data_IF_073903576753
#
_entry.id   IF_073903576753
#
_cell.length_a   1.000
_cell.length_b   1.000
_cell.length_c   1.000
_cell.angle_alpha   90.00
_cell.angle_beta   90.00
_cell.angle_gamma   90.00
#
_symmetry.space_group_name_H-M   'P 1'
#
loop_
_entity.id
_entity.type
_entity.pdbx_description
1 polymer ?
#
# COMPACT_ATOMS: atom_id res chain seq x y z
N UNK A 1 24.82 11.10 10.51
CA UNK A 1 25.33 9.54 10.79
C UNK A 1 24.62 8.49 10.20
N UNK A 2 25.15 8.07 9.21
CA UNK A 2 25.11 6.69 8.67
C UNK A 2 25.12 5.69 9.58
N UNK A 3 24.52 4.81 10.44
CA UNK A 3 24.39 3.38 10.32
C UNK A 3 24.94 2.52 10.01
N UNK A 4 26.05 2.08 9.48
CA UNK A 4 26.74 0.75 8.89
C UNK A 4 26.11 -1.23 9.41
N UNK A 5 25.28 -1.67 8.66
CA UNK A 5 25.26 -2.88 9.43
C UNK A 5 25.94 -3.78 9.04
N UNK A 6 27.39 -4.25 9.23
CA UNK A 6 28.36 -4.92 9.06
C UNK A 6 28.06 -6.40 9.36
N UNK A 7 28.26 -7.14 8.27
CA UNK A 7 27.98 -8.73 8.44
C UNK A 7 29.04 -9.20 7.58
N UNK A 8 29.86 -10.35 8.65
CA UNK A 8 31.59 -11.11 8.20
C UNK A 8 30.60 -12.28 8.12
N UNK A 9 31.71 -11.83 6.53
CA UNK A 9 31.42 -13.35 5.88
C UNK A 9 33.15 -13.81 5.98
N UNK A 10 33.95 -15.11 6.46
CA UNK A 10 35.32 -15.62 6.05
C UNK A 10 35.07 -16.82 5.26
N UNK A 11 35.60 -16.55 4.18
CA UNK A 11 36.14 -18.17 3.64
C UNK A 11 37.39 -18.44 3.95
N UNK A 12 37.20 -19.58 4.63
CA UNK A 12 37.89 -20.86 4.23
C UNK A 12 39.32 -20.32 4.83
N UNK A 13 39.84 -21.22 5.72
CA UNK A 13 40.67 -22.03 5.80
C UNK A 13 41.81 -22.24 7.32
N UNK A 14 41.35 -23.14 8.81
CA UNK A 14 42.06 -23.42 9.77
C UNK A 14 41.85 -22.88 10.99
N UNK A 15 41.47 -23.90 12.02
CA UNK A 15 41.25 -24.10 13.08
C UNK A 15 40.29 -22.84 13.68
N UNK A 16 39.22 -23.93 14.41
CA UNK A 16 38.07 -22.92 15.05
C UNK A 16 38.27 -22.11 16.26
N UNK A 17 39.70 -22.18 17.03
CA UNK A 17 40.09 -21.37 18.84
C UNK A 17 40.78 -20.19 18.11
N UNK A 18 41.04 -19.74 17.27
CA UNK A 18 41.77 -18.55 17.41
C UNK A 18 41.07 -17.23 17.53
N UNK A 19 40.70 -16.60 18.88
CA UNK A 19 40.41 -15.08 19.34
C UNK A 19 41.27 -14.07 18.59
N UNK A 20 40.53 -12.90 17.91
CA UNK A 20 41.31 -12.18 17.28
C UNK A 20 40.76 -10.96 17.59
N UNK A 21 41.79 -10.11 18.37
CA UNK A 21 41.72 -7.96 18.87
C UNK A 21 40.91 -7.84 17.96
N UNK A 22 39.96 -7.19 18.69
CA UNK A 22 39.15 -5.70 17.40
C UNK A 22 40.43 -4.74 17.30
N UNK A 23 40.45 -4.71 16.50
CA UNK A 23 41.44 -3.49 15.81
C UNK A 23 40.24 -2.47 14.95
N UNK A 24 40.75 -0.83 15.16
CA UNK A 24 39.95 0.07 15.15
C UNK A 24 39.96 0.55 14.00
N UNK A 25 38.15 1.18 13.79
CA UNK A 25 38.01 1.27 12.35
C UNK A 25 38.23 3.07 12.17
N UNK A 26 39.90 3.40 11.48
CA UNK A 26 39.47 4.67 10.81
C UNK A 26 38.31 5.25 9.74
N UNK A 27 37.62 6.04 10.10
CA UNK A 27 36.54 6.66 9.69
C UNK A 27 37.57 7.49 8.05
N UNK A 28 36.84 6.58 6.99
CA UNK A 28 37.23 7.52 6.01
C UNK A 28 36.11 7.90 5.05
N UNK A 29 36.68 9.41 4.72
CA UNK A 29 35.85 10.49 3.80
C UNK A 29 35.23 10.01 2.61
N UNK A 30 33.65 10.08 2.52
CA UNK A 30 33.06 9.50 1.35
C UNK A 30 32.56 10.81 0.96
N UNK A 31 33.02 10.74 -0.04
CA UNK A 31 31.98 12.11 -1.67
C UNK A 31 30.86 11.17 -1.95
N UNK A 32 30.16 12.01 -2.18
CA UNK A 32 28.32 10.95 -3.19
C UNK A 32 28.41 10.66 -4.47
N UNK A 33 28.13 9.65 -4.85
CA UNK A 33 28.01 9.11 -5.78
C UNK A 33 28.88 7.97 -6.30
N UNK A 34 27.71 6.53 -6.61
CA UNK A 34 27.99 5.34 -7.41
C UNK A 34 27.98 4.09 -6.64
N UNK A 35 27.99 2.96 -6.63
CA UNK A 35 27.14 2.19 -6.28
C UNK A 35 27.77 1.20 -6.08
N UNK A 36 27.98 -0.23 -5.19
CA UNK A 36 27.65 -1.01 -3.94
C UNK A 36 29.33 -0.72 -3.53
N UNK A 37 29.77 -0.02 -2.61
CA UNK A 37 31.33 -0.01 -1.91
C UNK A 37 31.35 -1.35 -1.43
N UNK A 38 32.29 -2.04 -2.21
CA UNK A 38 33.07 -3.06 -2.31
C UNK A 38 34.30 -2.71 -0.81
N UNK A 39 33.96 -2.62 0.41
CA UNK A 39 35.36 -1.75 1.11
C UNK A 39 36.37 -3.06 1.20
N UNK A 40 37.54 -2.50 0.23
CA UNK A 40 38.86 -3.47 0.62
C UNK A 40 39.60 -3.30 1.59
N UNK A 41 39.50 -3.99 2.57
CA UNK A 41 40.24 -3.78 4.12
C UNK A 41 41.62 -5.19 3.56
N UNK A 42 42.73 -4.10 3.87
CA UNK A 42 43.97 -5.29 3.66
C UNK A 42 44.34 -5.14 5.03
N UNK A 43 44.25 -6.14 5.59
CA UNK A 43 44.97 -6.72 6.75
C UNK A 43 46.73 -7.06 7.02
N UNK A 44 47.56 -5.98 7.48
CA UNK A 44 48.59 -6.62 7.29
C UNK A 44 48.82 -7.76 8.65
N UNK A 45 49.57 -8.83 8.13
CA UNK A 45 49.53 -10.23 9.11
C UNK A 45 50.88 -9.41 9.95
N UNK A 46 50.00 -9.78 11.51
CA UNK A 46 51.26 -9.55 12.77
C UNK A 46 52.09 -11.04 12.81
N UNK A 47 52.73 -11.74 11.50
CA UNK A 47 54.16 -12.25 12.06
C UNK A 47 54.36 -13.04 11.12
N UNK A 48 55.40 -13.69 10.67
CA UNK A 48 56.53 -14.14 9.97
C UNK A 48 56.29 -14.74 8.97
N UNK A 49 54.83 -15.39 8.36
CA UNK A 49 54.79 -16.26 7.55
C UNK A 49 53.69 -15.27 6.05
N UNK A 50 54.12 -14.53 5.15
CA UNK A 50 53.45 -13.45 4.46
C UNK A 50 51.96 -14.53 3.64
N UNK A 51 51.10 -14.80 4.23
CA UNK A 51 50.13 -14.52 3.54
C UNK A 51 49.03 -13.31 3.70
N UNK A 52 48.76 -12.55 2.94
CA UNK A 52 47.55 -11.57 3.06
C UNK A 52 46.67 -12.02 2.71
N UNK A 53 45.31 -11.67 3.72
CA UNK A 53 44.00 -12.36 4.04
C UNK A 53 43.35 -10.69 3.23
N UNK A 54 42.76 -11.11 2.47
CA UNK A 54 41.32 -10.49 1.43
C UNK A 54 40.36 -10.39 2.69
N UNK A 55 40.03 -9.84 2.85
CA UNK A 55 38.48 -9.77 3.78
C UNK A 55 37.67 -8.95 2.76
N UNK A 56 36.81 -9.37 2.47
CA UNK A 56 35.28 -8.49 1.39
C UNK A 56 34.25 -8.28 2.14
N UNK A 57 33.95 -6.99 2.55
CA UNK A 57 32.92 -6.84 3.17
C UNK A 57 31.74 -6.38 2.47
N UNK A 58 30.57 -6.77 2.22
CA UNK A 58 29.66 -5.73 1.67
C UNK A 58 28.93 -4.97 2.60
N UNK A 59 28.85 -4.22 2.46
CA UNK A 59 28.44 -3.07 2.93
C UNK A 59 26.42 -2.65 1.84
N UNK A 60 25.44 -2.64 2.34
CA UNK A 60 24.39 -2.89 2.15
C UNK A 60 24.07 -1.51 2.64
N UNK A 61 23.49 -0.52 1.70
CA UNK A 61 23.00 0.90 2.71
C UNK A 61 21.91 0.95 3.77
N UNK A 62 21.84 0.98 4.23
CA UNK A 62 20.96 1.12 5.58
C UNK A 62 19.62 1.62 5.42
N UNK A 63 18.60 1.63 4.51
CA UNK A 63 17.05 2.40 4.58
C UNK A 63 17.21 3.34 5.73
N UNK A 64 16.95 4.23 5.67
CA UNK A 64 16.72 5.70 6.02
C UNK A 64 15.31 5.11 7.34
N UNK A 65 15.57 4.93 8.37
CA UNK A 65 15.03 5.00 9.55
C UNK A 65 13.23 4.84 9.41
N UNK A 66 12.86 3.60 8.36
CA UNK A 66 11.38 3.40 8.31
C UNK A 66 11.21 2.75 9.60
N UNK A 67 10.07 2.71 10.23
CA UNK A 67 9.16 1.48 11.37
C UNK A 67 9.05 0.92 10.44
N UNK A 68 9.53 -0.50 11.14
CA UNK A 68 9.01 -1.71 10.86
C UNK A 68 7.36 -2.13 10.47
N UNK A 69 6.82 -2.77 9.62
CA UNK A 69 5.05 -2.64 8.92
C UNK A 69 4.58 -3.37 10.17
N UNK A 70 3.54 -2.64 10.29
CA UNK A 70 2.79 -3.21 11.08
C UNK A 70 2.05 -4.49 11.16
N UNK A 71 2.94 -5.73 10.90
CA UNK A 71 2.78 -6.83 10.43
C UNK A 71 1.83 -7.92 11.33
N UNK A 72 0.58 -8.38 11.39
CA UNK A 72 -0.04 -9.62 12.05
C UNK A 72 -0.17 -10.79 10.93
N UNK A 73 -0.97 -11.47 11.55
CA UNK A 73 -1.26 -12.97 11.17
C UNK A 73 -2.49 -12.66 9.73
N UNK A 74 -3.45 -11.62 9.97
CA UNK A 74 -4.35 -11.23 9.19
C UNK A 74 -4.20 -10.33 8.94
N UNK A 75 -2.59 -9.09 8.66
CA UNK A 75 -2.57 -8.53 7.72
C UNK A 75 -1.16 -8.26 7.26
N UNK A 76 -0.80 -8.83 6.29
CA UNK A 76 0.58 -8.79 5.64
C UNK A 76 0.95 -7.60 4.77
N UNK A 77 1.97 -7.15 4.88
CA UNK A 77 2.54 -6.34 4.30
C UNK A 77 3.96 -6.26 3.38
N UNK A 78 3.60 -5.96 2.08
CA UNK A 78 5.09 -6.15 1.33
C UNK A 78 5.41 -4.91 0.90
N UNK A 79 6.65 -4.71 0.65
CA UNK A 79 7.28 -3.24 -0.06
C UNK A 79 7.97 -3.56 -1.18
N UNK A 80 6.86 -3.16 -2.40
CA UNK A 80 7.54 -3.41 -3.92
C UNK A 80 8.15 -1.77 -3.70
N UNK A 81 9.48 -1.95 -4.45
CA UNK A 81 10.76 -0.37 -4.86
C UNK A 81 9.22 0.44 -5.95
N UNK A 82 9.34 1.10 -5.77
CA UNK A 82 8.47 2.30 -6.97
C UNK A 82 9.72 2.01 -7.95
N UNK A 83 10.82 2.27 -7.96
CA UNK A 83 11.89 1.75 -9.04
C UNK A 83 12.83 0.92 -8.61
N UNK A 84 12.57 -0.28 -9.72
CA UNK A 84 13.36 -1.49 -9.54
C UNK A 84 14.83 -1.26 -9.29
N UNK A 85 15.19 0.10 -10.55
CA UNK A 85 17.00 -0.09 -10.54
C UNK A 85 17.14 1.45 -9.30
N UNK A 86 16.06 1.82 -8.40
CA UNK A 86 16.52 3.13 -7.19
C UNK A 86 15.71 2.97 -6.36
N UNK A 87 16.20 2.53 -5.50
CA UNK A 87 16.11 2.46 -3.91
C UNK A 87 15.73 3.69 -2.95
N UNK A 88 16.26 4.43 -3.81
CA UNK A 88 16.06 6.18 -3.05
C UNK A 88 14.60 6.39 -3.88
N UNK A 89 13.40 5.90 -4.27
CA UNK A 89 12.35 6.35 -4.98
C UNK A 89 11.25 6.30 -3.90
N UNK A 90 11.41 5.23 -2.73
CA UNK A 90 10.09 4.78 -2.07
C UNK A 90 9.77 3.93 -2.53
N UNK A 91 8.51 3.52 -1.35
CA UNK A 91 7.92 1.88 -2.01
C UNK A 91 6.64 1.70 -2.15
N UNK A 92 5.98 0.96 -3.07
CA UNK A 92 4.65 0.84 -2.55
C UNK A 92 4.62 -0.18 -1.66
N UNK A 93 3.24 0.07 -0.84
CA UNK A 93 2.94 -0.98 -0.05
C UNK A 93 1.62 -2.14 -0.19
N UNK A 94 2.51 -3.41 -0.73
CA UNK A 94 0.90 -4.01 -0.80
C UNK A 94 0.68 -4.62 0.23
N UNK A 95 -0.79 -4.53 1.09
CA UNK A 95 -1.42 -4.68 1.92
C UNK A 95 -1.86 -5.96 1.77
N UNK A 96 -2.24 -7.21 2.36
CA UNK A 96 -2.69 -8.36 2.34
C UNK A 96 -3.79 -8.65 3.38
N UNK A 97 -4.73 -9.02 3.20
CA UNK A 97 -5.55 -9.33 4.45
C UNK A 97 -6.11 -10.78 4.24
N UNK A 98 -5.43 -10.95 5.12
CA UNK A 98 -5.19 -12.71 4.86
C UNK A 98 -5.72 -13.50 5.91
N UNK A 99 -7.41 -13.54 5.73
CA UNK A 99 -8.09 -14.39 6.22
C UNK A 99 -8.80 -15.59 4.84
N UNK A 100 -8.07 -16.53 4.52
CA UNK A 100 -8.56 -17.03 3.28
C UNK A 100 -9.64 -18.08 3.34
N UNK A 101 -9.42 -19.43 4.95
CA UNK A 101 -10.43 -19.70 5.24
C UNK A 101 -12.07 -19.04 5.37
N UNK A 102 -11.92 -17.93 6.00
CA UNK A 102 -13.17 -17.30 5.86
C UNK A 102 -13.73 -16.27 5.02
N UNK A 103 -12.79 -16.32 3.82
CA UNK A 103 -12.86 -15.79 2.69
C UNK A 103 -12.63 -13.82 2.85
N UNK A 104 -11.62 -13.98 3.60
CA UNK A 104 -10.87 -12.93 4.47
C UNK A 104 -11.86 -11.92 4.94
N UNK A 105 -12.95 -12.26 5.14
CA UNK A 105 -14.04 -11.85 6.37
C UNK A 105 -13.02 -10.36 7.21
N UNK A 106 -13.90 -9.33 7.34
CA UNK A 106 -13.32 -8.33 8.05
C UNK A 106 -14.32 -8.40 9.74
N UNK A 107 -13.31 -8.91 10.91
CA UNK A 107 -13.12 -9.61 12.07
C UNK A 107 -12.58 -8.14 12.79
N UNK A 108 -12.62 -8.48 14.08
CA UNK A 108 -12.21 -7.08 14.89
C UNK A 108 -10.53 -6.99 14.93
N UNK A 109 -9.79 -8.05 14.46
CA UNK A 109 -8.21 -8.06 14.75
C UNK A 109 -8.23 -7.57 12.40
N UNK A 110 -8.51 -8.05 11.99
CA UNK A 110 -8.55 -7.17 10.51
C UNK A 110 -8.87 -5.78 10.63
N UNK A 111 -9.75 -5.31 11.19
CA UNK A 111 -10.46 -3.61 11.18
C UNK A 111 -9.27 -3.31 12.03
N UNK A 112 -8.52 -3.96 12.94
CA UNK A 112 -7.68 -3.09 13.63
C UNK A 112 -5.91 -3.36 13.01
N UNK A 113 -5.90 -4.18 12.62
CA UNK A 113 -4.55 -4.73 11.64
C UNK A 113 -5.00 -3.22 10.57
N UNK A 114 -6.06 -2.85 9.78
CA UNK A 114 -5.85 -2.10 8.73
C UNK A 114 -6.25 -0.98 9.01
N UNK A 115 -6.71 0.14 10.64
CA UNK A 115 -6.43 0.95 11.38
C UNK A 115 -4.63 1.46 11.81
N UNK A 116 -3.91 0.14 11.59
CA UNK A 116 -2.75 0.32 12.28
C UNK A 116 -1.64 0.45 11.28
N UNK A 117 -1.74 -0.31 9.84
CA UNK A 117 -1.50 0.13 8.56
C UNK A 117 -1.81 1.33 8.36
N UNK A 118 -2.81 1.90 8.53
CA UNK A 118 -2.84 3.36 8.07
C UNK A 118 -2.42 4.10 8.50
N UNK A 119 -2.44 4.14 10.31
CA UNK A 119 -1.37 5.09 10.66
C UNK A 119 0.12 4.71 10.68
N UNK A 120 0.49 3.80 10.38
CA UNK A 120 1.63 3.42 9.68
C UNK A 120 2.08 3.88 8.49
N UNK A 121 1.19 3.25 7.12
CA UNK A 121 1.53 4.29 5.89
C UNK A 121 1.01 6.20 6.33
N UNK A 122 0.80 6.45 7.09
CA UNK A 122 0.49 7.94 7.08
C UNK A 122 1.99 8.61 7.65
N UNK A 123 2.57 7.79 8.29
CA UNK A 123 3.67 8.46 8.88
C UNK A 123 5.03 7.90 8.23
N UNK A 124 4.79 7.47 7.47
CA UNK A 124 6.28 6.70 6.79
C UNK A 124 6.27 7.04 5.36
N UNK A 125 7.29 8.58 5.30
CA UNK A 125 7.53 9.19 4.20
C UNK A 125 8.08 8.09 2.82
N UNK A 126 8.39 6.96 3.06
CA UNK A 126 9.13 6.28 2.31
C UNK A 126 7.93 5.53 1.50
N UNK A 127 6.87 5.29 1.92
CA UNK A 127 5.43 4.99 1.55
C UNK A 127 4.95 5.94 0.45
N UNK A 128 4.64 5.30 -0.52
CA UNK A 128 4.35 6.19 -1.89
C UNK A 128 2.95 6.23 -1.85
N UNK A 129 2.11 4.78 -2.16
CA UNK A 129 1.37 4.64 -2.47
C UNK A 129 0.87 3.34 -1.78
N UNK A 130 -0.60 2.78 -1.38
CA UNK A 130 -0.94 1.82 -0.70
C UNK A 130 -1.79 1.09 -1.77
N UNK A 131 -1.54 -0.35 -1.96
CA UNK A 131 -2.37 -1.30 -2.64
C UNK A 131 -2.59 -2.75 -1.46
N UNK A 132 -4.47 -2.45 -1.67
CA UNK A 132 -5.11 -3.26 -0.71
C UNK A 132 -5.33 -4.55 -1.82
N UNK A 133 -5.26 -5.94 -1.35
CA UNK A 133 -5.75 -6.65 -1.94
C UNK A 133 -6.17 -8.04 -0.89
N UNK A 134 -6.73 -8.83 -1.15
CA UNK A 134 -7.56 -10.31 -0.13
C UNK A 134 -6.52 -11.68 -0.41
N UNK A 135 -6.22 -12.59 0.43
CA UNK A 135 -5.12 -13.73 0.28
C UNK A 135 -6.22 -14.70 -0.63
N UNK A 136 -5.00 -15.15 -1.44
CA UNK A 136 -5.82 -16.22 -2.30
C UNK A 136 -6.35 -17.66 -1.46
N UNK A 137 -7.32 -18.42 -1.90
CA UNK A 137 -8.36 -19.30 -1.30
C UNK A 137 -6.80 -20.42 -1.34
N UNK A 138 -6.89 -21.03 0.25
CA UNK A 138 -5.90 -22.04 0.31
C UNK A 138 -6.69 -23.46 -0.37
N UNK A 139 -5.49 -24.30 -0.81
CA UNK A 139 -6.05 -25.23 -1.82
C UNK A 139 -6.54 -26.38 -0.64
N UNK A 140 -7.68 -26.62 -1.28
CA UNK A 140 -8.97 -27.73 -1.04
C UNK A 140 -8.01 -29.28 -0.37
N UNK A 141 -8.40 -29.40 1.08
CA UNK A 141 -8.76 -30.56 1.44
C UNK A 141 -9.01 -31.97 0.30
N UNK A 142 -8.67 -32.94 0.77
CA UNK A 142 -8.58 -34.22 -0.56
C UNK A 142 -10.29 -34.19 -0.21
N UNK A 143 -11.18 -34.26 -1.59
CA UNK A 143 -12.50 -34.45 -1.72
C UNK A 143 -13.30 -32.66 -1.27
N UNK A 144 -12.79 -31.96 -0.90
CA UNK A 144 -13.70 -30.72 -0.91
C UNK A 144 -13.57 -30.03 -2.13
N UNK A 145 -14.59 -29.30 -2.36
CA UNK A 145 -14.77 -27.93 -2.91
C UNK A 145 -13.83 -27.06 -2.26
N UNK A 146 -12.83 -26.62 -3.75
CA UNK A 146 -12.19 -25.13 -3.36
C UNK A 146 -12.95 -24.11 -2.82
N UNK A 147 -12.40 -23.03 -1.73
CA UNK A 147 -13.68 -21.56 -1.76
C UNK A 147 -13.11 -20.67 -2.36
N UNK A 148 -13.75 -20.00 -3.69
CA UNK A 148 -13.63 -18.84 -3.97
C UNK A 148 -12.84 -18.28 -4.03
N UNK A 149 -12.19 -17.44 -4.91
CA UNK A 149 -11.30 -16.09 -4.54
C UNK A 149 -12.19 -15.12 -3.87
N UNK A 150 -11.99 -14.31 -3.07
CA UNK A 150 -12.25 -13.45 -2.26
C UNK A 150 -11.28 -12.07 -2.10
N UNK A 151 -11.79 -10.92 -2.50
CA UNK A 151 -11.11 -9.72 -1.84
C UNK A 151 -11.03 -9.41 -0.40
N UNK A 152 -12.54 -9.31 0.14
CA UNK A 152 -13.23 -9.72 1.01
C UNK A 152 -14.25 -9.79 0.96
N UNK A 153 -15.03 -10.92 1.95
CA UNK A 153 -16.48 -11.21 1.65
C UNK A 153 -17.64 -10.52 2.94
N UNK A 154 -17.02 -9.25 3.18
CA UNK A 154 -17.79 -8.22 4.08
C UNK A 154 -17.60 -8.84 5.43
N UNK A 155 -18.34 -8.24 6.69
CA UNK A 155 -18.22 -8.57 7.98
C UNK A 155 -18.17 -10.08 8.20
N UNK A 156 -17.51 -10.04 9.05
CA UNK A 156 -17.39 -11.88 9.93
C UNK A 156 -18.68 -11.64 10.78
N UNK A 157 -20.55 -12.14 9.78
CA UNK A 157 -21.56 -11.90 10.89
C UNK A 157 -21.71 -13.18 11.73
N UNK A 158 -20.57 -13.64 12.39
CA UNK A 158 -20.75 -15.07 13.43
C UNK A 158 -20.36 -13.57 14.64
N UNK A 159 -19.31 -12.51 14.54
CA UNK A 159 -19.68 -11.28 15.55
C UNK A 159 -20.29 -10.56 15.74
N UNK A 160 -21.56 -10.49 14.98
CA UNK A 160 -22.96 -10.14 15.26
C UNK A 160 -23.84 -10.66 16.20
N UNK A 161 -24.07 -11.94 16.39
CA UNK A 161 -24.99 -12.39 16.87
C UNK A 161 -25.39 -12.09 18.41
N UNK A 162 -26.37 -11.99 18.74
CA UNK A 162 -26.44 -10.89 20.24
C UNK A 162 -26.04 -9.68 20.44
N UNK A 163 -25.16 -8.99 19.66
CA UNK A 163 -25.18 -7.61 20.02
C UNK A 163 -25.77 -6.22 19.56
N UNK A 164 -26.09 -5.85 20.64
CA UNK A 164 -26.77 -4.14 20.16
C UNK A 164 -26.01 -3.09 19.98
N UNK A 165 -26.92 -2.13 19.69
CA UNK A 165 -26.98 -0.82 19.56
C UNK A 165 -25.13 -0.37 20.00
N UNK A 166 -25.34 -0.50 21.09
CA UNK A 166 -24.29 0.35 22.38
C UNK A 166 -22.97 -0.76 21.84
N UNK A 167 -23.31 -1.71 21.78
CA UNK A 167 -22.04 -2.90 21.77
C UNK A 167 -21.22 -2.30 20.40
N UNK A 168 -22.00 -1.83 19.30
CA UNK A 168 -20.99 -1.91 17.86
C UNK A 168 -21.41 -0.27 17.43
N UNK A 169 -21.23 0.34 18.26
CA UNK A 169 -21.66 1.93 17.75
C UNK A 169 -20.15 2.39 18.15
N UNK A 170 -19.60 2.34 18.78
CA UNK A 170 -18.17 3.15 19.05
C UNK A 170 -16.81 2.59 17.68
N UNK A 171 -17.22 0.89 17.63
CA UNK A 171 -16.73 0.23 16.40
C UNK A 171 -16.75 0.65 14.93
N UNK A 172 -17.95 1.24 14.68
CA UNK A 172 -18.82 1.70 13.22
C UNK A 172 -18.76 3.17 12.99
N UNK A 173 -18.08 4.02 14.42
CA UNK A 173 -17.93 5.54 14.45
C UNK A 173 -16.36 5.75 14.50
N UNK A 174 -15.17 4.65 15.13
CA UNK A 174 -14.07 4.64 14.38
C UNK A 174 -13.47 3.57 13.65
N UNK A 175 -13.93 3.37 12.49
CA UNK A 175 -13.70 2.48 11.85
C UNK A 175 -12.61 2.37 10.48
N UNK A 176 -12.09 1.28 10.15
CA UNK A 176 -11.15 1.33 9.42
C UNK A 176 -11.84 1.73 7.72
N UNK A 177 -12.60 1.46 7.23
CA UNK A 177 -12.81 2.34 5.96
C UNK A 177 -12.72 4.19 6.24
N UNK A 178 -12.97 4.53 7.31
CA UNK A 178 -12.32 6.05 7.54
C UNK A 178 -11.43 5.93 7.49
N UNK A 179 -10.53 5.21 8.10
CA UNK A 179 -9.27 5.11 8.17
C UNK A 179 -8.30 5.49 6.74
N UNK A 180 -8.94 4.30 5.98
CA UNK A 180 -8.20 4.23 4.40
C UNK A 180 -9.20 5.43 3.70
N UNK A 181 -10.03 5.62 3.83
CA UNK A 181 -10.57 6.75 3.11
C UNK A 181 -10.06 8.50 3.19
N UNK A 182 -9.76 8.45 4.73
CA UNK A 182 -8.30 9.60 5.04
C UNK A 182 -7.04 9.61 5.15
N UNK A 183 -6.63 8.61 4.36
CA UNK A 183 -5.06 8.44 4.18
C UNK A 183 -4.80 9.65 3.13
N UNK A 184 -3.33 10.43 3.22
CA UNK A 184 -3.10 11.39 2.80
C UNK A 184 -2.51 10.62 1.38
N UNK A 185 -2.28 9.44 0.92
CA UNK A 185 -1.38 9.07 0.40
C UNK A 185 -2.51 8.18 -0.73
N UNK A 186 -2.44 8.04 -2.16
CA UNK A 186 -3.13 7.44 -2.82
C UNK A 186 -3.09 5.62 -2.60
N UNK A 187 -4.59 5.37 -3.06
CA UNK A 187 -4.72 3.88 -2.81
C UNK A 187 -5.35 3.26 -3.79
N UNK A 188 -5.36 2.19 -3.73
CA UNK A 188 -5.83 1.02 -5.20
C UNK A 188 -5.97 -0.11 -4.39
N UNK A 189 -7.74 -0.61 -4.59
CA UNK A 189 -8.12 -1.56 -4.03
C UNK A 189 -7.68 -2.54 -4.91
N UNK A 190 -7.42 -3.77 -5.02
CA UNK A 190 -7.01 -4.85 -6.48
C UNK A 190 -7.71 -5.91 -5.78
N UNK A 191 -8.96 -6.07 -6.98
CA UNK A 191 -10.19 -6.71 -6.67
C UNK A 191 -10.41 -8.22 -6.99
N UNK A 192 -10.05 -9.30 -6.59
CA UNK A 192 -10.18 -10.69 -6.91
C UNK A 192 -11.09 -11.13 -6.41
N UNK A 193 -12.00 -11.65 -6.92
CA UNK A 193 -13.67 -12.39 -6.51
C UNK A 193 -14.10 -11.74 -6.04
N UNK A 194 -15.13 -12.09 -4.54
CA UNK A 194 -15.79 -11.65 -3.81
C UNK A 194 -15.42 -10.37 -3.64
N UNK A 195 -15.99 -9.01 -3.54
CA UNK A 195 -16.04 -7.59 -2.84
C UNK A 195 -17.28 -7.73 -2.37
N UNK A 196 -18.19 -8.02 -1.31
CA UNK A 196 -19.58 -8.02 -0.81
C UNK A 196 -19.41 -7.19 0.66
N UNK A 197 -20.12 -6.40 0.71
CA UNK A 197 -20.44 -5.37 2.12
C UNK A 197 -19.55 -4.92 2.14
N UNK A 198 -19.31 -5.23 3.46
CA UNK A 198 -17.93 -4.36 4.61
C UNK A 198 -16.62 -4.28 3.31
N UNK A 199 -16.72 -5.63 2.35
CA UNK A 199 -15.43 -5.81 1.68
C UNK A 199 -15.21 -4.89 0.15
N UNK A 200 -16.79 -4.75 0.09
CA UNK A 200 -16.85 -3.47 -0.50
C UNK A 200 -16.96 -2.39 -0.86
N UNK A 201 -16.92 -1.79 0.72
CA UNK A 201 -16.86 -0.66 1.55
C UNK A 201 -15.29 -0.27 1.18
N UNK A 202 -14.58 -1.29 1.82
CA UNK A 202 -13.10 -1.10 1.43
C UNK A 202 -12.73 -1.20 0.23
N UNK A 203 -12.81 -1.54 -0.53
CA UNK A 203 -12.64 -1.10 -2.12
C UNK A 203 -13.18 0.60 -2.30
N UNK A 204 -14.60 0.61 -1.66
CA UNK A 204 -15.17 1.89 -1.96
C UNK A 204 -14.41 3.08 -1.62
N UNK A 205 -13.80 2.76 0.06
CA UNK A 205 -12.80 3.55 0.49
C UNK A 205 -11.50 3.90 0.11
N UNK A 206 -11.44 2.66 -1.20
CA UNK A 206 -9.87 3.47 -1.99
C UNK A 206 -10.01 4.27 -3.04
N UNK A 207 -9.17 5.36 -3.11
CA UNK A 207 -9.22 6.15 -4.73
C UNK A 207 -9.70 5.40 -5.81
N UNK A 208 -8.79 4.47 -6.33
CA UNK A 208 -8.98 3.53 -7.39
C UNK A 208 -9.24 2.22 -7.67
N UNK A 209 -10.21 1.60 -8.01
CA UNK A 209 -10.26 -0.26 -8.29
C UNK A 209 -9.88 -0.59 -9.16
N UNK A 210 -9.05 -1.69 -9.26
CA UNK A 210 -8.39 -2.65 -10.20
C UNK A 210 -9.45 -3.64 -10.31
N UNK A 211 -10.11 -4.55 -10.23
CA UNK A 211 -10.64 -5.74 -10.87
C UNK A 211 -10.02 -7.08 -11.91
N UNK A 212 -10.24 -8.23 -10.90
CA UNK A 212 -10.76 -9.19 -12.12
C UNK A 212 -11.72 -9.54 -13.02
N UNK A 213 -11.74 -10.31 -13.52
CA UNK A 213 -12.65 -10.38 -14.87
C UNK A 213 -13.84 -11.19 -14.03
N UNK A 214 -13.06 -12.27 -13.11
CA UNK A 214 -14.37 -13.19 -12.29
C UNK A 214 -14.31 -12.29 -10.93
N UNK A 215 -14.31 -11.28 -10.71
CA UNK A 215 -14.92 -10.43 -9.66
C UNK A 215 -16.02 -10.05 -9.84
N UNK A 216 -16.95 -10.21 -8.18
CA UNK A 216 -18.54 -9.80 -8.29
C UNK A 216 -18.58 -8.70 -6.69
N UNK A 217 -19.25 -7.68 -6.99
CA UNK A 217 -19.39 -6.77 -6.56
C UNK A 217 -20.52 -7.13 -5.68
N UNK A 218 -21.39 -6.45 -4.31
CA UNK A 218 -22.54 -6.06 -3.98
C UNK A 218 -22.61 -6.08 -2.70
N UNK A 219 -23.45 -5.22 -2.36
CA UNK A 219 -24.09 -4.76 -0.67
C UNK A 219 -25.49 -5.75 -0.09
N UNK A 220 -24.89 -7.16 0.39
CA UNK A 220 -25.98 -8.00 0.65
C UNK A 220 -26.64 -7.92 2.20
N UNK A 221 -26.05 -6.61 2.53
CA UNK A 221 -26.41 -6.37 4.11
C UNK A 221 -28.13 -6.50 4.28
N UNK A 222 -29.24 -5.77 3.41
CA UNK A 222 -30.39 -5.97 3.33
C UNK A 222 -31.13 -7.34 3.45
N UNK A 223 -30.55 -8.55 3.06
CA UNK A 223 -31.06 -10.12 3.32
C UNK A 223 -30.58 -10.43 4.81
N UNK A 224 -30.03 -9.36 5.59
CA UNK A 224 -29.62 -9.76 7.10
C UNK A 224 -30.24 -8.81 7.75
N UNK A 225 -31.48 -7.77 7.37
CA UNK A 225 -31.92 -6.97 8.34
C UNK A 225 -31.41 -5.55 8.41
N UNK A 226 -30.63 -5.60 7.40
CA UNK A 226 -28.99 -4.40 7.98
C UNK A 226 -28.95 -3.82 6.44
N UNK A 227 -27.77 -2.65 6.25
CA UNK A 227 -27.68 -1.85 5.53
C UNK A 227 -26.08 -1.94 5.53
N UNK A 228 -25.34 -1.28 4.07
CA UNK A 228 -24.06 -1.34 4.95
C UNK A 228 -23.33 0.21 5.46
N UNK A 229 -22.89 -0.39 6.23
CA UNK A 229 -22.69 0.62 7.85
C UNK A 229 -21.13 1.45 7.81
N UNK A 230 -20.23 0.59 7.07
CA UNK A 230 -19.10 1.38 6.90
C UNK A 230 -18.99 2.79 5.69
N UNK A 231 -19.67 3.02 5.64
CA UNK A 231 -20.30 4.50 4.51
C UNK A 231 -20.46 4.14 3.37
N UNK A 232 -20.78 2.50 2.73
CA UNK A 232 -20.86 2.00 1.51
C UNK A 232 -22.38 3.26 0.96
N UNK A 233 -23.05 3.18 1.60
CA UNK A 233 -24.58 4.23 0.86
C UNK A 233 -24.07 5.63 0.63
N UNK A 234 -23.07 6.60 1.32
CA UNK A 234 -22.49 7.15 0.69
C UNK A 234 -21.49 7.32 -0.10
N UNK A 235 -20.27 6.54 -0.11
CA UNK A 235 -19.47 6.61 -1.14
C UNK A 235 -20.29 5.88 -2.63
N UNK A 236 -20.93 4.83 -2.67
CA UNK A 236 -21.53 4.16 -3.67
C UNK A 236 -22.58 5.30 -3.99
N UNK A 237 -22.91 6.19 -3.82
CA UNK A 237 -23.96 7.50 -4.10
C UNK A 237 -23.34 8.18 -5.21
N UNK A 238 -21.92 8.29 -4.89
CA UNK A 238 -21.17 9.15 -5.46
C UNK A 238 -20.26 8.54 -6.88
N UNK A 239 -20.34 7.15 -6.75
CA UNK A 239 -19.22 6.54 -7.54
C UNK A 239 -20.28 5.93 -8.95
N UNK A 240 -21.70 5.86 -8.39
CA UNK A 240 -22.27 5.07 -9.45
C UNK A 240 -23.69 5.64 -9.84
N UNK A 241 -23.79 6.99 -8.68
CA UNK A 241 -25.08 7.74 -8.79
C UNK A 241 -26.37 7.07 -7.91
N UNK A 242 -27.54 7.59 -7.68
CA UNK A 242 -28.32 7.70 -6.82
C UNK A 242 -28.90 6.19 -7.16
N UNK A 243 -29.53 6.13 -8.20
CA UNK A 243 -30.12 4.43 -8.90
C UNK A 243 -30.09 3.72 -8.71
N UNK A 244 -28.47 3.43 -9.35
CA UNK A 244 -27.59 2.11 -9.39
C UNK A 244 -27.22 2.02 -7.73
N UNK A 245 -27.04 3.15 -7.00
CA UNK A 245 -26.75 2.66 -5.17
C UNK A 245 -28.13 1.74 -4.83
N UNK A 246 -29.30 2.84 -4.97
CA UNK A 246 -30.70 1.70 -4.52
C UNK A 246 -30.83 0.61 -5.05
N UNK A 247 -30.44 0.40 -6.34
CA UNK A 247 -30.87 -0.81 -7.10
C UNK A 247 -29.85 -1.99 -6.52
N UNK A 248 -28.21 -1.61 -5.85
CA UNK A 248 -27.48 -2.67 -5.59
C UNK A 248 -27.99 -2.95 -4.03
N UNK A 249 -28.51 -1.46 -3.43
CA UNK A 249 -28.82 -1.59 -1.59
C UNK A 249 -29.76 -2.59 -1.44
N UNK A 250 -30.69 -2.23 -1.76
CA UNK A 250 -32.48 -2.56 -2.02
C UNK A 250 -32.34 -4.20 -2.43
N UNK A 251 -31.64 -4.40 -3.46
CA UNK A 251 -32.22 -5.79 -4.17
C UNK A 251 -31.08 -6.73 -3.11
N UNK A 252 -30.34 -5.87 -2.63
CA UNK A 252 -29.24 -7.12 -2.09
C UNK A 252 -27.77 -7.73 -3.14
N UNK A 253 -28.43 -7.85 -4.76
CA UNK A 253 -27.87 -8.76 -5.84
C UNK A 253 -26.53 -8.15 -5.71
N UNK A 254 -25.47 -9.48 -6.75
CA UNK A 254 -24.32 -9.03 -6.76
C UNK A 254 -23.98 -8.97 -8.33
N UNK A 255 -23.07 -8.01 -8.81
CA UNK A 255 -22.74 -7.59 -10.39
C UNK A 255 -21.72 -8.29 -10.64
N UNK A 256 -21.60 -8.32 -11.87
CA UNK A 256 -20.11 -8.62 -12.63
C UNK A 256 -19.05 -7.96 -12.13
N UNK A 257 -17.90 -8.03 -12.82
CA UNK A 257 -16.66 -7.07 -13.05
C UNK A 257 -17.27 -5.90 -14.48
N UNK A 258 -17.94 -6.52 -15.66
CA UNK A 258 -18.00 -6.02 -16.68
C UNK A 258 -19.20 -5.23 -16.10
N UNK A 259 -20.20 -5.11 -15.42
CA UNK A 259 -21.10 -4.30 -15.32
C UNK A 259 -20.65 -3.07 -14.20
N UNK A 260 -19.71 -3.51 -13.51
CA UNK A 260 -18.98 -3.01 -12.35
C UNK A 260 -18.66 -1.49 -12.97
N UNK A 261 -17.65 -2.06 -14.03
CA UNK A 261 -16.86 -0.99 -14.93
C UNK A 261 -17.57 -0.34 -16.03
N UNK A 262 -18.83 -0.48 -16.23
CA UNK A 262 -20.03 0.06 -17.09
C UNK A 262 -21.06 0.95 -16.48
N UNK A 263 -20.71 0.80 -14.71
CA UNK A 263 -21.29 2.01 -14.14
C UNK A 263 -20.27 2.67 -13.20
N UNK A 264 -19.07 2.28 -13.63
CA UNK A 264 -18.18 3.82 -13.17
C UNK A 264 -17.86 2.69 -11.57
N UNK A 265 -18.17 1.68 -11.23
CA UNK A 265 -17.76 0.89 -9.54
C UNK A 265 -16.23 0.74 -10.09
N UNK A 266 -15.58 0.17 -11.02
CA UNK A 266 -14.81 -0.34 -11.16
C UNK A 266 -13.58 0.60 -11.80
N UNK A 267 -12.32 0.77 -11.85
CA UNK A 267 -11.79 1.92 -12.92
C UNK A 267 -11.13 0.72 -14.05
N UNK A 268 -11.05 0.02 -14.16
CA UNK A 268 -10.42 -1.55 -14.84
C UNK A 268 -10.44 -2.53 -15.39
N UNK A 269 -10.52 -3.23 -15.15
CA UNK A 269 -11.10 -5.23 -15.19
C UNK A 269 -9.67 -5.51 -16.34
N UNK A 270 -9.28 -6.82 -15.70
CA UNK A 270 -8.16 -7.45 -16.25
C UNK A 270 -8.52 -9.23 -16.27
N UNK A 271 -8.00 -9.75 -17.06
CA UNK A 271 -7.58 -11.25 -16.78
C UNK A 271 -6.60 -11.31 -15.19
N UNK A 272 -7.58 -12.17 -14.01
CA UNK A 272 -6.61 -12.52 -12.96
C UNK A 272 -5.25 -12.94 -12.81
N UNK A 273 -4.49 -13.52 -13.87
CA UNK A 273 -3.47 -13.43 -13.87
C UNK A 273 -2.81 -12.44 -14.21
N UNK A 274 -3.40 -11.43 -15.25
CA UNK A 274 -2.64 -9.95 -15.50
C UNK A 274 -2.87 -8.55 -14.39
N UNK A 275 -4.08 -9.48 -13.36
CA UNK A 275 -4.20 -7.66 -12.29
C UNK A 275 -3.36 -7.28 -11.75
N UNK A 276 -2.38 -8.52 -11.19
CA UNK A 276 -1.31 -7.92 -10.22
C UNK A 276 -0.19 -6.75 -10.89
N UNK A 277 0.17 -7.48 -12.13
CA UNK A 277 1.14 -6.97 -12.69
C UNK A 277 0.50 -5.15 -14.12
N UNK A 278 -0.63 -5.20 -13.98
CA UNK A 278 -1.43 -4.13 -14.15
C UNK A 278 -1.56 -2.69 -13.20
N UNK A 279 -1.77 -3.48 -11.56
CA UNK A 279 -2.08 -2.63 -11.07
C UNK A 279 -0.61 -2.15 -10.33
N UNK A 280 0.37 -3.23 -10.31
CA UNK A 280 1.75 -2.36 -9.54
C UNK A 280 2.11 -1.18 -11.08
N UNK A 281 1.97 -1.85 -12.39
CA UNK A 281 1.93 -0.68 -13.62
C UNK A 281 1.87 0.81 -12.82
N UNK A 282 0.17 0.97 -12.89
CA UNK A 282 -0.56 1.80 -12.48
C UNK A 282 0.19 3.15 -11.32
N UNK A 283 0.36 1.91 -9.89
CA UNK A 283 0.85 2.34 -9.13
C UNK A 283 2.36 2.97 -8.75
N UNK A 284 3.41 2.12 -9.96
CA UNK A 284 4.66 2.77 -10.13
C UNK A 284 4.45 4.02 -10.68
N UNK A 285 3.66 4.93 -11.70
CA UNK A 285 2.85 5.88 -12.64
C UNK A 285 2.81 6.56 -11.15
N UNK A 286 1.95 6.47 -10.35
CA UNK A 286 1.18 7.25 -9.21
C UNK A 286 2.57 7.21 -8.52
N UNK A 287 3.36 6.60 -8.04
CA UNK A 287 4.05 6.46 -6.44
C UNK A 287 5.78 7.42 -7.65
N UNK A 288 5.68 7.33 -8.52
CA UNK A 288 6.49 8.59 -9.44
C UNK A 288 6.46 9.78 -9.67
N UNK A 289 5.51 10.24 -9.11
CA UNK A 289 5.07 11.28 -8.75
C UNK A 289 5.65 12.38 -8.19
N UNK A 290 5.33 13.95 -7.78
CA UNK A 290 5.44 14.09 -6.38
C UNK A 290 4.51 14.02 -5.39
N UNK A 291 5.09 13.50 -3.71
CA UNK A 291 4.14 12.98 -3.00
C UNK A 291 3.03 14.25 -2.48
N UNK A 292 3.64 15.45 -2.53
CA UNK A 292 3.24 16.60 -2.02
C UNK A 292 1.75 16.85 -2.84
N UNK A 293 2.30 16.86 -4.26
CA UNK A 293 1.47 17.43 -5.28
C UNK A 293 0.44 16.21 -5.30
N UNK A 294 0.10 15.22 -5.16
CA UNK A 294 -0.52 13.80 -4.91
C UNK A 294 -1.74 14.24 -4.24
N UNK A 295 -1.07 14.96 -2.90
CA UNK A 295 -1.86 14.79 -1.62
C UNK A 295 -2.65 15.73 -1.89
N UNK A 296 -2.48 16.61 -2.50
CA UNK A 296 -2.97 18.38 -2.72
C UNK A 296 -3.83 17.67 -3.68
N UNK A 297 -3.87 16.99 -5.03
CA UNK A 297 -4.84 16.83 -5.79
C UNK A 297 -5.83 16.46 -5.16
N UNK A 298 -5.71 15.21 -4.47
CA UNK A 298 -6.27 13.64 -3.75
C UNK A 298 -7.08 14.75 -2.88
N UNK A 299 -6.66 16.12 -2.01
CA UNK A 299 -7.74 16.85 -1.40
C UNK A 299 -8.69 17.95 -2.24
N UNK A 300 -8.58 18.10 -2.99
CA UNK A 300 -8.79 19.34 -4.18
C UNK A 300 -10.21 18.37 -4.77
N UNK A 301 -9.80 17.12 -5.48
CA UNK A 301 -10.41 16.08 -5.85
C UNK A 301 -11.78 15.94 -4.84
N UNK A 302 -11.87 15.23 -3.67
CA UNK A 302 -12.21 15.31 -2.78
C UNK A 302 -13.51 16.49 -2.46
N UNK A 303 -12.68 17.39 -1.95
CA UNK A 303 -13.97 18.72 -1.66
C UNK A 303 -14.56 18.44 -2.87
N UNK A 304 -15.02 17.88 -4.06
CA UNK A 304 -15.99 18.31 -4.94
C UNK A 304 -17.54 17.33 -4.14
N UNK A 305 -17.06 16.01 -3.39
CA UNK A 305 -18.17 15.61 -2.80
C UNK A 305 -18.74 16.04 -1.62
N UNK A 306 -18.72 17.57 -1.19
CA UNK A 306 -18.63 17.63 -0.06
C UNK A 306 -19.47 19.57 -0.16
N UNK A 307 -18.01 20.15 -1.51
CA UNK A 307 -18.65 21.41 -1.20
C UNK A 307 -19.73 21.55 -2.73
N UNK A 308 -19.98 22.82 -2.97
CA UNK A 308 -20.76 23.58 -3.84
C UNK A 308 -19.49 23.87 -4.91
N UNK A 309 -19.77 23.65 -6.03
CA UNK A 309 -18.76 23.60 -7.21
C UNK A 309 -17.98 24.94 -7.39
N UNK A 310 -18.63 25.97 -6.72
CA UNK A 310 -17.96 27.26 -6.83
C UNK A 310 -17.20 27.34 -6.02
N UNK A 311 -17.65 26.61 -4.82
CA UNK A 311 -16.48 27.00 -3.93
C UNK A 311 -15.32 25.98 -4.25
N UNK A 312 -15.56 24.69 -4.50
CA UNK A 312 -14.41 23.69 -4.94
C UNK A 312 -13.70 24.40 -5.98
N UNK A 313 -14.22 25.20 -6.93
CA UNK A 313 -13.04 25.90 -7.55
C UNK A 313 -11.92 26.85 -6.86
N UNK A 314 -12.52 27.69 -5.96
CA UNK A 314 -12.16 28.27 -5.24
C UNK A 314 -10.68 27.77 -4.72
N UNK A 315 -11.09 26.94 -3.45
CA UNK A 315 -10.62 25.62 -2.74
C UNK A 315 -9.65 25.19 -3.93
N UNK A 316 -9.44 24.67 -5.36
CA UNK A 316 -8.87 24.10 -6.34
C UNK A 316 -7.93 25.34 -6.56
N UNK A 317 -8.12 26.69 -6.71
CA UNK A 317 -7.26 27.49 -7.09
C UNK A 317 -6.29 28.48 -6.00
N UNK A 318 -6.78 28.34 -4.84
CA UNK A 318 -5.89 28.50 -3.48
C UNK A 318 -4.77 27.61 -3.70
N UNK A 319 -5.37 25.95 -3.45
CA UNK A 319 -4.25 24.86 -3.60
C UNK A 319 -2.74 25.07 -4.61
N UNK A 320 -4.09 25.24 -5.96
CA UNK A 320 -2.58 25.46 -6.95
C UNK A 320 -1.92 26.64 -6.70
N UNK A 321 -2.03 27.94 -6.51
CA UNK A 321 -1.21 28.76 -5.63
C UNK A 321 -0.10 28.40 -5.15
N UNK A 322 -0.52 27.48 -4.09
CA UNK A 322 0.51 27.25 -2.74
C UNK A 322 1.30 26.35 -3.36
N UNK A 323 1.24 25.48 -4.52
CA UNK A 323 2.41 24.50 -5.07
C UNK A 323 3.22 25.25 -5.83
N UNK A 324 3.27 26.96 -5.85
CA UNK A 324 3.97 27.62 -6.59
C UNK A 324 5.40 27.86 -5.90
N UNK A 325 5.35 28.02 -4.07
CA UNK A 325 6.17 27.56 -3.25
C UNK A 325 6.67 26.49 -2.96
N UNK A 326 6.62 25.34 -3.62
CA UNK A 326 7.19 23.96 -3.26
C UNK A 326 8.00 23.90 -4.24
N UNK A 327 9.32 23.18 -3.86
CA UNK A 327 10.79 22.71 -4.41
C UNK A 327 10.24 21.77 -5.58
N UNK A 328 9.08 21.21 -5.31
CA UNK A 328 8.72 20.05 -6.03
C UNK A 328 8.39 20.63 -7.56
N UNK A 329 7.54 21.71 -7.79
CA UNK A 329 7.01 22.65 -8.56
C UNK A 329 8.49 22.75 -9.40
N UNK A 330 9.59 23.43 -9.13
CA UNK A 330 10.47 24.21 -9.69
C UNK A 330 11.47 23.02 -10.46
N UNK A 331 11.37 20.98 -9.81
CA UNK A 331 11.96 20.12 -9.90
C UNK A 331 11.28 19.91 -11.46
N UNK A 332 10.54 20.17 -11.16
CA UNK A 332 9.35 19.34 -12.36
C UNK A 332 9.18 19.81 -13.42
N UNK A 333 9.02 21.65 -13.54
CA UNK A 333 8.80 23.25 -14.69
C UNK A 333 10.65 22.70 -15.27
N UNK A 334 11.64 22.51 -14.34
CA UNK A 334 12.87 22.69 -15.20
C UNK A 334 13.51 21.23 -15.65
N UNK A 335 13.04 20.23 -15.41
CA UNK A 335 12.80 18.93 -15.77
C UNK A 335 11.84 19.36 -17.44
N UNK A 336 11.20 19.28 -16.94
CA UNK A 336 10.19 19.63 -18.21
C UNK A 336 11.12 20.62 -19.48
N UNK A 337 11.43 21.55 -19.20
CA UNK A 337 12.30 22.92 -20.08
C UNK A 337 13.16 22.27 -20.37
N UNK A 338 14.20 21.46 -19.77
CA UNK A 338 15.41 21.09 -19.97
C UNK A 338 15.54 19.42 -20.98
N UNK A 339 14.26 19.06 -21.30
CA UNK A 339 13.88 18.02 -22.08
C UNK A 339 14.88 16.64 -21.48
N UNK A 340 15.21 16.72 -20.33
CA UNK A 340 15.96 15.53 -19.37
C UNK A 340 14.76 14.34 -19.26
N UNK A 341 14.99 13.37 -19.93
CA UNK A 341 13.66 12.17 -19.69
C UNK A 341 13.91 11.59 -18.67
N UNK A 342 14.78 11.72 -17.35
CA UNK A 342 15.33 11.48 -16.41
C UNK A 342 14.47 11.70 -15.28
N UNK A 343 13.84 10.30 -14.43
CA UNK A 343 12.33 11.01 -13.80
C UNK A 343 13.19 11.91 -12.67
N UNK A 344 12.61 12.71 -12.25
CA UNK A 344 12.57 13.95 -11.30
C UNK A 344 12.97 13.20 -10.02
N UNK A 345 13.73 13.67 -9.17
CA UNK A 345 13.92 13.58 -7.15
C UNK A 345 13.40 14.13 -6.64
N UNK A 346 11.84 14.20 -6.42
CA UNK A 346 10.82 14.72 -6.08
C UNK A 346 11.05 15.35 -4.68
N UNK A 347 10.96 15.88 -3.26
CA UNK A 347 11.58 16.19 -2.00
C UNK A 347 10.65 16.27 -1.20
N UNK A 348 8.91 16.37 -2.05
CA UNK A 348 7.75 15.79 -1.36
C UNK A 348 7.45 17.17 -0.37
N UNK A 349 8.06 18.32 -0.81
CA UNK A 349 7.81 19.60 0.12
C UNK A 349 8.01 20.69 -0.42
#
# INVERSE_FOLDING_TARGET
MQCYKVTKSLTNIGNPNQQFPICCIKQLDTRPCQPPLILHLLLKPINKNNKIMRLDIQVQPTRPNMAAPPVSEVIIIEEIQVDDENDGKGVIALVCINRPNKLNALNDDVMSGLKAMCNWAENQNQIKLVIIKGAEPLQPEEGKRAKPNAFVAGADISEFAGKKSNDIRQSFKHNAWEKIWNLSKPTIAMVDGFALGGGLEVACSCDIRMASSRSKFGTPEITLGLIPGGGGTQRLGHLIGYGKTLELVLSGEMISANEALRIGLVNHVYEPEELLEATLKLARIIASKSPHTLKVAKKVVRASLELPISEGVVLEAEEFAQLFDTEDKEIGVEAFLNGTRTTPNWKGK
#
